data_IF_263458972039
#
_entry.id   IF_263458972039
#
_cell.length_a   1.000
_cell.length_b   1.000
_cell.length_c   1.000
_cell.angle_alpha   90.00
_cell.angle_beta   90.00
_cell.angle_gamma   90.00
#
_symmetry.space_group_name_H-M   'P 1'
#
loop_
_entity.id
_entity.type
_entity.pdbx_description
1 polymer ?
#
# COMPACT_ATOMS: atom_id res chain seq x y z
N UNK A 1 7.09 -10.54 19.55
CA UNK A 1 6.73 -10.38 18.53
C UNK A 1 5.75 -9.32 18.23
N UNK A 2 5.43 -8.38 17.78
CA UNK A 2 4.47 -7.35 17.46
C UNK A 2 3.68 -8.51 16.65
N UNK A 3 2.51 -7.72 17.08
CA UNK A 3 1.24 -8.13 16.86
C UNK A 3 0.81 -7.35 15.76
N UNK A 4 1.44 -6.98 14.27
CA UNK A 4 1.57 -5.85 13.59
C UNK A 4 -0.23 -6.31 12.81
N UNK A 5 -0.86 -5.18 12.33
CA UNK A 5 -2.16 -5.19 12.08
C UNK A 5 -1.96 -5.59 10.82
N UNK A 6 -2.68 -7.15 10.63
CA UNK A 6 -2.61 -7.49 8.89
C UNK A 6 -3.67 -7.10 7.96
N UNK A 7 -3.04 -5.85 7.36
CA UNK A 7 -4.53 -5.52 6.69
C UNK A 7 -4.57 -6.40 5.39
N UNK A 8 -5.99 -6.62 4.82
CA UNK A 8 -6.04 -7.51 3.85
C UNK A 8 -7.01 -7.16 2.84
N UNK A 9 -7.40 -6.63 1.63
CA UNK A 9 -7.97 -6.38 0.52
C UNK A 9 -8.81 -7.47 0.21
N UNK A 10 -9.92 -7.47 0.42
CA UNK A 10 -11.30 -7.93 -0.26
C UNK A 10 -11.99 -7.41 -1.21
N UNK A 11 -11.95 -8.11 -2.46
CA UNK A 11 -12.36 -7.94 -3.29
C UNK A 11 -13.62 -7.90 -3.63
N UNK A 12 -14.92 -7.07 -4.29
CA UNK A 12 -16.13 -7.15 -4.53
C UNK A 12 -16.67 -7.94 -5.87
N UNK A 13 -15.13 -8.55 -5.89
CA UNK A 13 -15.37 -10.07 -7.02
C UNK A 13 -14.56 -10.82 -6.53
N UNK A 14 -14.98 -12.14 -6.04
CA UNK A 14 -14.19 -13.36 -5.84
C UNK A 14 -12.53 -13.24 -6.53
N UNK A 15 -11.61 -13.22 -5.97
CA UNK A 15 -10.07 -13.05 -6.80
C UNK A 15 -9.92 -14.29 -6.88
N UNK A 16 -9.28 -14.86 -8.12
CA UNK A 16 -8.63 -15.94 -8.36
C UNK A 16 -7.94 -16.91 -7.86
N UNK A 17 -8.14 -17.53 -7.26
CA UNK A 17 -6.58 -17.96 -6.25
C UNK A 17 -5.46 -18.23 -6.36
N UNK A 18 -5.84 -18.95 -7.68
CA UNK A 18 -4.22 -19.66 -8.62
C UNK A 18 -3.57 -17.89 -9.51
N UNK A 19 -4.42 -17.10 -9.55
CA UNK A 19 -3.71 -16.07 -10.34
C UNK A 19 -2.82 -15.07 -8.87
N UNK A 20 -3.84 -14.90 -7.98
CA UNK A 20 -3.11 -14.36 -6.94
C UNK A 20 -1.71 -15.01 -6.54
N UNK A 21 -2.04 -15.96 -6.42
CA UNK A 21 -0.45 -16.87 -5.65
C UNK A 21 0.79 -16.71 -6.58
N UNK A 22 0.12 -16.83 -8.04
CA UNK A 22 1.47 -16.54 -9.02
C UNK A 22 1.80 -15.17 -8.89
N UNK A 23 0.89 -14.29 -8.82
CA UNK A 23 1.33 -13.07 -8.35
C UNK A 23 2.06 -12.39 -7.51
N UNK A 24 1.80 -13.33 -6.29
CA UNK A 24 2.12 -13.13 -5.07
C UNK A 24 3.81 -13.42 -5.18
N UNK A 25 3.93 -14.98 -5.85
CA UNK A 25 5.19 -15.42 -6.29
C UNK A 25 5.92 -14.66 -6.89
N UNK A 26 5.58 -13.93 -8.03
CA UNK A 26 6.52 -13.02 -8.64
C UNK A 26 7.11 -12.51 -7.92
N UNK A 27 6.16 -11.40 -7.11
CA UNK A 27 6.98 -10.29 -6.82
C UNK A 27 7.69 -10.82 -5.34
N UNK A 28 7.34 -12.11 -4.55
CA UNK A 28 7.88 -12.53 -3.70
C UNK A 28 6.81 -11.72 -2.30
N UNK A 29 5.95 -11.47 -2.27
CA UNK A 29 5.13 -10.16 -1.68
C UNK A 29 4.46 -11.53 -0.32
N UNK A 30 5.20 -10.83 0.61
CA UNK A 30 5.06 -11.78 1.92
C UNK A 30 3.87 -11.26 2.97
N UNK A 31 3.41 -10.32 2.21
CA UNK A 31 2.77 -9.55 3.36
C UNK A 31 2.88 -8.62 4.72
N UNK A 32 4.51 -8.24 4.41
CA UNK A 32 5.07 -7.50 5.74
C UNK A 32 4.72 -6.11 6.33
N UNK A 33 4.61 -5.93 7.18
CA UNK A 33 4.21 -4.88 7.74
C UNK A 33 4.08 -3.34 7.09
N UNK A 34 5.59 -3.62 6.33
CA UNK A 34 5.59 -1.91 5.78
C UNK A 34 4.38 -0.94 4.67
N UNK A 35 3.71 -1.66 4.10
CA UNK A 35 2.59 -1.21 3.93
C UNK A 35 1.24 -1.25 4.74
N UNK A 36 1.25 -2.00 5.51
CA UNK A 36 0.32 -1.78 6.60
C UNK A 36 0.32 -0.65 7.29
N UNK A 37 2.04 -0.17 7.69
CA UNK A 37 2.65 0.77 8.06
C UNK A 37 2.18 1.90 7.62
N UNK A 38 2.09 2.04 6.24
CA UNK A 38 1.59 3.06 5.23
C UNK A 38 0.02 3.53 5.74
N UNK A 39 -0.63 1.93 5.60
CA UNK A 39 -2.13 2.27 5.73
C UNK A 39 -2.65 2.09 7.18
N UNK A 40 -2.18 1.69 8.29
CA UNK A 40 -2.42 1.90 9.81
C UNK A 40 -1.85 2.87 10.70
N UNK A 41 -0.87 3.37 9.59
CA UNK A 41 -0.06 3.83 10.48
C UNK A 41 0.92 3.33 11.99
N UNK A 42 1.98 3.51 12.35
CA UNK A 42 2.78 3.21 13.70
C UNK A 42 2.78 4.13 14.76
N UNK A 43 1.67 4.50 15.31
CA UNK A 43 2.50 6.09 16.11
C UNK A 43 1.25 6.55 16.39
N UNK A 44 1.31 7.47 17.86
CA UNK A 44 0.70 8.21 18.65
C UNK A 44 0.11 9.71 18.03
N UNK A 45 1.36 10.39 16.68
CA UNK A 45 1.50 11.52 16.78
C UNK A 45 1.84 11.37 15.28
N UNK A 46 0.26 11.62 14.82
CA UNK A 46 0.50 11.93 13.18
C UNK A 46 0.88 12.25 12.51
N UNK A 47 2.32 13.29 12.77
CA UNK A 47 3.22 13.34 11.85
C UNK A 47 4.48 12.75 11.48
N UNK A 48 4.08 11.60 12.24
CA UNK A 48 5.22 10.60 11.80
C UNK A 48 4.82 9.55 10.66
N UNK A 49 3.11 9.35 10.78
CA UNK A 49 2.51 8.28 9.85
C UNK A 49 3.19 8.78 8.38
N UNK A 50 3.32 7.39 7.63
CA UNK A 50 4.24 7.22 6.10
C UNK A 50 3.48 7.89 5.48
N UNK A 51 1.83 7.80 5.55
CA UNK A 51 1.03 8.24 5.01
C UNK A 51 0.98 9.60 4.45
N UNK A 52 1.32 10.67 5.59
CA UNK A 52 1.15 12.06 5.77
C UNK A 52 2.54 12.62 4.83
N UNK A 53 3.62 12.05 5.43
CA UNK A 53 4.80 12.33 4.91
C UNK A 53 4.95 11.60 3.47
N UNK A 54 4.25 11.12 2.75
CA UNK A 54 3.86 10.94 1.80
C UNK A 54 3.18 11.99 1.08
N UNK A 55 1.90 12.16 1.46
CA UNK A 55 1.10 12.91 0.98
C UNK A 55 1.66 14.71 1.13
N UNK A 56 2.20 15.11 1.97
CA UNK A 56 3.24 15.85 1.95
C UNK A 56 4.49 16.21 1.14
N UNK A 57 4.93 15.24 0.70
CA UNK A 57 6.41 14.94 -0.34
C UNK A 57 5.84 15.09 -1.61
N UNK A 58 4.46 14.56 -2.00
CA UNK A 58 3.80 14.67 -3.57
C UNK A 58 2.63 15.44 -3.49
N UNK A 59 2.39 16.34 -2.72
CA UNK A 59 1.15 17.64 -2.58
C UNK A 59 -0.06 16.89 -3.01
N UNK A 60 -0.13 15.14 -2.70
CA UNK A 60 -1.15 14.54 -3.26
C UNK A 60 -2.37 14.05 -2.50
N UNK A 61 -3.28 14.38 -2.24
CA UNK A 61 -4.79 13.79 -1.15
C UNK A 61 -4.39 11.93 -1.26
N UNK A 62 -3.77 11.32 -0.20
CA UNK A 62 -3.35 9.82 -0.29
C UNK A 62 -4.36 9.18 0.45
N UNK A 63 -5.25 9.99 1.33
CA UNK A 63 -6.09 9.28 2.12
C UNK A 63 -7.20 8.09 1.60
N UNK A 64 -7.35 7.85 0.87
CA UNK A 64 -7.99 6.76 -0.31
C UNK A 64 -7.19 4.94 0.50
N UNK A 65 -5.82 5.13 1.07
CA UNK A 65 -4.75 4.12 1.30
C UNK A 65 -4.54 3.82 2.87
N UNK A 66 -5.21 5.80 3.70
CA UNK A 66 -5.87 5.32 5.03
C UNK A 66 -6.93 4.02 5.78
N UNK A 67 -6.52 3.36 6.39
CA UNK A 67 -7.68 2.13 6.66
C UNK A 67 -7.90 2.52 7.39
N UNK A 68 -7.91 3.46 8.82
CA UNK A 68 -8.83 3.93 9.78
C UNK A 68 -9.99 4.61 9.20
N UNK A 69 -9.63 5.41 7.93
CA UNK A 69 -10.80 6.07 7.43
C UNK A 69 -11.52 5.48 6.97
N UNK A 70 -11.27 4.30 5.81
CA UNK A 70 -11.99 3.35 4.62
C UNK A 70 -12.33 1.85 5.10
N UNK A 71 -12.06 1.68 6.68
CA UNK A 71 -12.16 0.30 7.37
C UNK A 71 -13.41 -0.16 7.34
N UNK A 72 -13.49 -1.60 6.50
CA UNK A 72 -15.19 -1.84 6.10
C UNK A 72 -15.87 -1.11 4.79
N UNK A 73 -15.50 -0.09 4.56
CA UNK A 73 -16.24 0.69 3.26
C UNK A 73 -15.09 0.00 2.19
N UNK A 74 -16.32 0.11 1.02
CA UNK A 74 -16.03 -0.52 -0.30
C UNK A 74 -15.14 0.91 -0.91
N UNK A 75 -13.95 1.21 -1.43
CA UNK A 75 -13.34 1.65 -2.10
C UNK A 75 -13.16 1.28 -4.03
N UNK A 76 -13.26 2.59 -4.75
CA UNK A 76 -13.34 2.34 -6.32
C UNK A 76 -11.66 2.03 -6.32
N UNK A 77 -11.72 0.89 -7.44
CA UNK A 77 -10.37 -0.19 -7.65
C UNK A 77 -9.56 1.04 -8.50
N UNK A 78 -10.01 1.70 -9.19
CA UNK A 78 -9.54 2.99 -10.59
C UNK A 78 -8.89 4.02 -9.42
N UNK A 79 -9.76 4.65 -8.56
CA UNK A 79 -8.95 5.69 -7.68
C UNK A 79 -7.70 5.07 -6.48
N UNK A 80 -8.10 3.84 -6.04
CA UNK A 80 -7.13 3.65 -5.30
C UNK A 80 -5.54 3.11 -5.95
N UNK A 81 -6.16 2.93 -7.96
CA UNK A 81 -4.87 2.04 -8.23
C UNK A 81 -4.34 3.44 -8.64
N UNK A 82 -4.26 4.36 -9.03
CA UNK A 82 -3.75 5.87 -9.78
C UNK A 82 -3.50 6.64 -8.01
N UNK A 83 -3.49 6.16 -6.67
CA UNK A 83 -3.33 7.08 -5.79
C UNK A 83 -1.29 5.84 -5.78
N UNK A 84 -1.90 4.60 -5.74
CA UNK A 84 -0.62 3.64 -5.58
C UNK A 84 0.57 3.79 -7.10
N UNK A 85 -0.27 4.24 -8.21
CA UNK A 85 0.76 4.67 -9.41
C UNK A 85 1.69 6.40 -9.37
N UNK A 86 0.95 6.96 -8.20
CA UNK A 86 1.55 8.48 -7.93
C UNK A 86 2.61 8.24 -7.24
N UNK A 87 2.86 6.99 -6.38
CA UNK A 87 3.69 6.41 -5.21
C UNK A 87 5.05 5.86 -6.22
N UNK A 88 4.51 4.82 -6.87
CA UNK A 88 5.09 4.11 -7.76
C UNK A 88 6.18 5.05 -8.93
N UNK A 89 5.55 5.81 -9.09
CA UNK A 89 6.50 7.49 -10.39
C UNK A 89 7.60 7.98 -9.87
N UNK A 90 6.54 8.37 -7.79
CA UNK A 90 7.77 9.21 -7.05
C UNK A 90 9.11 8.27 -7.12
N UNK A 91 8.87 6.63 -6.36
CA UNK A 91 9.70 6.08 -5.60
C UNK A 91 11.00 5.74 -6.66
N UNK A 92 10.50 6.01 -8.36
CA UNK A 92 10.99 5.52 -9.55
C UNK A 92 11.95 7.05 -10.40
N UNK A 93 11.17 8.10 -10.12
CA UNK A 93 11.67 9.57 -10.41
C UNK A 93 12.55 10.23 -9.59
N UNK A 94 12.32 9.89 -8.27
CA UNK A 94 13.33 10.93 -6.78
C UNK A 94 13.71 10.21 -6.04
N UNK A 95 15.11 9.85 -6.45
CA UNK A 95 15.77 9.22 -5.63
C UNK A 95 16.05 9.36 -4.16
N UNK A 96 15.74 10.85 -3.69
CA UNK A 96 15.64 11.74 -3.13
C UNK A 96 14.59 11.41 -2.22
N UNK A 97 13.07 10.91 -2.97
CA UNK A 97 12.09 10.55 -1.85
C UNK A 97 12.53 10.14 -0.94
N UNK A 98 12.95 9.08 -0.86
CA UNK A 98 12.80 8.12 0.62
C UNK A 98 13.37 8.80 1.80
N UNK A 99 14.61 9.85 1.37
CA UNK A 99 15.06 10.83 2.62
C UNK A 99 13.63 11.94 2.81
N UNK A 100 12.63 12.31 2.16
CA UNK A 100 11.49 13.04 2.57
C UNK A 100 10.33 12.62 3.30
N UNK A 101 10.36 11.23 3.12
CA UNK A 101 9.58 10.25 3.97
C UNK A 101 9.66 9.22 4.99
N UNK A 102 11.16 9.29 5.39
CA UNK A 102 12.13 8.95 6.79
C UNK A 102 11.63 8.96 8.07
N UNK A 103 10.68 10.43 7.69
CA UNK A 103 11.08 10.68 10.05
C UNK A 103 10.29 9.60 10.49
N UNK A 104 11.15 9.53 11.75
CA UNK A 104 10.89 8.61 12.59
C UNK A 104 10.60 6.76 11.79
N UNK A 105 11.49 6.28 10.64
CA UNK A 105 11.65 5.20 10.56
C UNK A 105 12.97 4.73 10.30
N UNK A 106 13.38 3.70 10.35
CA UNK A 106 14.43 3.38 9.72
C UNK A 106 14.88 2.97 8.34
N UNK A 107 14.96 4.14 7.70
CA UNK A 107 14.99 4.23 6.53
C UNK A 107 16.01 3.68 5.32
N UNK A 108 17.26 4.19 6.30
CA UNK A 108 17.98 4.08 4.78
C UNK A 108 18.81 2.76 4.89
N UNK A 109 18.41 1.41 5.81
CA UNK A 109 18.82 -0.18 6.18
C UNK A 109 17.56 -0.78 6.01
N UNK A 110 16.39 -0.36 5.75
CA UNK A 110 15.15 -1.13 5.96
C UNK A 110 14.05 -1.46 5.16
N UNK A 111 13.02 -2.10 5.20
CA UNK A 111 11.69 -2.24 4.29
C UNK A 111 12.01 -1.48 3.18
N UNK A 112 11.38 0.23 3.43
CA UNK A 112 11.09 0.88 2.76
C UNK A 112 12.22 0.70 1.75
N UNK A 113 13.47 0.74 1.78
CA UNK A 113 14.70 0.90 0.78
C UNK A 113 14.31 -0.49 -0.08
N UNK A 114 14.49 -1.81 0.65
CA UNK A 114 14.47 -3.47 -0.41
C UNK A 114 13.42 -3.44 -1.08
N UNK A 115 11.71 -3.59 0.08
CA UNK A 115 10.77 -4.05 -0.34
C UNK A 115 10.00 -3.34 -0.99
N UNK A 116 9.63 -1.77 0.17
CA UNK A 116 8.39 -0.82 -0.97
C UNK A 116 8.34 -0.63 -2.10
N UNK A 117 9.00 -0.59 -2.78
CA UNK A 117 8.88 -0.21 -4.16
C UNK A 117 8.16 -1.14 -5.05
N UNK A 118 8.53 -2.80 -4.34
CA UNK A 118 8.06 -4.26 -5.51
C UNK A 118 7.17 -4.09 -4.63
N UNK A 119 6.14 -4.17 -3.24
CA UNK A 119 4.63 -4.49 -2.51
C UNK A 119 3.79 -3.25 -3.47
N UNK A 120 3.98 -2.15 -3.77
CA UNK A 120 3.51 -0.90 -4.46
C UNK A 120 3.36 -1.48 -5.83
N UNK A 121 4.21 -2.30 -6.39
CA UNK A 121 4.06 -2.62 -7.74
C UNK A 121 3.22 -3.96 -7.75
N UNK A 122 3.32 -4.82 -6.46
CA UNK A 122 2.62 -5.87 -6.60
C UNK A 122 1.26 -5.47 -6.56
N UNK A 123 0.86 -4.48 -5.77
CA UNK A 123 -0.42 -4.44 -5.65
C UNK A 123 -1.67 -3.37 -6.67
N UNK A 124 -0.28 -2.88 -7.35
CA UNK A 124 -0.92 -2.12 -9.00
C UNK A 124 -1.39 -3.37 -9.67
N UNK A 125 -0.73 -4.51 -9.52
CA UNK A 125 -0.52 -5.50 -10.64
C UNK A 125 -2.06 -6.12 -10.25
N UNK A 126 -1.97 -6.61 -8.85
CA UNK A 126 -3.13 -6.90 -8.24
C UNK A 126 -4.24 -6.39 -8.42
N UNK A 127 -4.75 -5.12 -8.42
CA UNK A 127 -5.62 -4.62 -8.30
C UNK A 127 -5.73 -4.28 -10.14
N UNK A 128 -5.07 -4.37 -11.26
CA UNK A 128 -4.91 -4.41 -12.81
C UNK A 128 -5.71 -6.27 -12.76
N UNK A 129 -4.92 -6.65 -11.97
CA UNK A 129 -5.92 -8.17 -12.35
C UNK A 129 -7.20 -8.50 -12.00
N UNK A 130 -7.74 -8.00 -10.18
CA UNK A 130 -8.64 -7.80 -10.21
C UNK A 130 -9.63 -6.98 -11.23
N UNK A 131 -9.53 -6.04 -11.73
CA UNK A 131 -9.93 -5.22 -12.60
C UNK A 131 -10.48 -6.01 -13.82
N UNK A 132 -9.59 -6.99 -14.09
CA UNK A 132 -9.96 -7.52 -15.56
C UNK A 132 -10.38 -8.41 -15.03
N UNK A 133 -10.80 -9.10 -13.79
CA UNK A 133 -11.71 -10.12 -13.56
C UNK A 133 -13.20 -9.23 -13.38
N UNK A 134 -13.37 -8.23 -13.62
CA UNK A 134 -14.16 -7.31 -13.61
C UNK A 134 -14.50 -6.64 -11.83
N UNK A 135 -13.97 -6.73 -11.31
CA UNK A 135 -13.73 -6.24 -9.82
C UNK A 135 -13.76 -4.78 -9.91
N UNK A 136 -15.00 -3.83 -9.36
CA UNK A 136 -14.96 -2.54 -9.49
C UNK A 136 -14.52 -1.96 -8.17
N UNK A 137 -14.60 -2.57 -6.44
CA UNK A 137 -14.33 -2.69 -5.76
C UNK A 137 -13.41 -2.88 -4.63
N UNK A 138 -12.79 -2.55 -3.74
CA UNK A 138 -12.17 -3.14 -2.66
C UNK A 138 -12.48 -2.59 -1.24
N UNK A 139 -12.04 -3.58 -0.25
CA UNK A 139 -12.46 -3.12 1.28
C UNK A 139 -11.22 -3.85 1.88
N UNK A 140 -10.76 -2.63 3.04
CA UNK A 140 -9.32 -2.98 4.07
C UNK A 140 -9.87 -3.96 5.00
N UNK A 141 -9.99 -5.32 5.25
CA UNK A 141 -10.38 -5.79 6.13
C UNK A 141 -9.26 -6.15 7.46
N UNK A 142 -9.24 -6.61 8.33
CA UNK A 142 -7.97 -6.75 9.56
C UNK A 142 -8.48 -8.66 10.06
N UNK A 143 -7.20 -9.43 10.12
CA UNK A 143 -7.30 -10.90 10.93
C UNK A 143 -6.78 -10.86 11.96
#
# INVERSE_FOLDING_TARGET
MGLGLEIDFVFDKEEPLQQYLALRDQFHFDARDGLNLLMSGDGTDDEYRLLWQMERALATDMKILDFWEFYEEYIDLELLKSNLIQIQEALKIQPEFYKKIAYGHDVEEGYLKEKFAEDVSFLIERLNMNIMNRAEKVMFVTW
#
